data_IF_672577502192
#
_entry.id   IF_672577502192
#
_cell.length_a   1.000
_cell.length_b   1.000
_cell.length_c   1.000
_cell.angle_alpha   90.00
_cell.angle_beta   90.00
_cell.angle_gamma   90.00
#
_symmetry.space_group_name_H-M   'P 1'
#
loop_
_entity.id
_entity.type
_entity.pdbx_description
1 polymer ?
#
# COMPACT_ATOMS: atom_id res chain seq x y z
N UNK A 1 -28.47 38.37 46.18
CA UNK A 1 -29.78 37.48 46.00
C UNK A 1 -29.29 36.34 44.65
N UNK A 2 -28.92 35.28 44.60
CA UNK A 2 -28.41 34.74 43.15
C UNK A 2 -28.91 33.41 43.43
N UNK A 3 -29.70 32.70 43.28
CA UNK A 3 -30.76 31.45 43.24
C UNK A 3 -29.64 30.66 42.27
N UNK A 4 -29.25 29.84 42.35
CA UNK A 4 -28.89 28.61 41.81
C UNK A 4 -29.72 27.49 41.75
N UNK A 5 -30.07 27.16 40.21
CA UNK A 5 -30.86 26.43 40.34
C UNK A 5 -30.25 24.58 39.96
N UNK A 6 -30.59 23.50 40.67
CA UNK A 6 -29.81 22.09 40.63
C UNK A 6 -30.89 21.67 39.80
N UNK A 7 -29.82 21.00 38.71
CA UNK A 7 -31.13 20.47 37.80
C UNK A 7 -30.52 18.69 38.27
N UNK A 8 -31.72 17.93 38.98
CA UNK A 8 -31.63 16.88 39.09
C UNK A 8 -32.13 15.87 37.93
N UNK A 9 -30.84 14.87 37.92
CA UNK A 9 -31.24 13.92 36.81
C UNK A 9 -31.56 12.86 37.19
N UNK A 10 -33.19 12.51 36.44
CA UNK A 10 -33.97 11.38 37.01
C UNK A 10 -33.68 9.85 36.28
N UNK A 11 -33.47 9.00 36.77
CA UNK A 11 -32.39 7.80 36.71
C UNK A 11 -33.44 6.76 35.82
N UNK A 12 -34.45 7.25 35.43
CA UNK A 12 -35.74 6.27 34.56
C UNK A 12 -35.67 6.59 33.01
N UNK A 13 -34.92 6.52 32.03
CA UNK A 13 -35.43 6.44 30.49
C UNK A 13 -33.73 5.40 29.76
N UNK A 14 -34.03 4.60 29.54
CA UNK A 14 -33.41 3.49 28.84
C UNK A 14 -33.20 4.23 27.45
N UNK A 15 -32.21 4.76 27.05
CA UNK A 15 -32.12 4.45 25.69
C UNK A 15 -30.96 3.68 25.27
N UNK A 16 -31.48 2.67 24.49
CA UNK A 16 -31.12 1.44 23.56
C UNK A 16 -30.02 2.10 23.06
N UNK A 17 -28.62 2.27 23.17
CA UNK A 17 -27.72 2.44 22.57
C UNK A 17 -27.16 1.01 21.57
N UNK A 18 -27.51 0.78 20.53
CA UNK A 18 -26.77 -0.02 19.36
C UNK A 18 -25.18 0.22 19.14
N UNK A 19 -24.06 -0.20 19.82
CA UNK A 19 -23.10 -0.33 19.86
C UNK A 19 -22.38 -0.97 18.71
N UNK A 20 -22.01 -0.51 17.39
CA UNK A 20 -21.76 -1.70 16.22
C UNK A 20 -19.99 -1.61 17.03
N UNK A 21 -19.76 -3.15 17.35
CA UNK A 21 -18.47 -2.97 17.67
C UNK A 21 -17.11 -2.79 16.90
N UNK A 22 -17.58 -3.19 15.63
CA UNK A 22 -16.61 -3.31 14.39
C UNK A 22 -15.82 -2.05 14.24
N UNK A 23 -16.01 -0.98 14.49
CA UNK A 23 -15.48 0.23 13.92
C UNK A 23 -14.46 0.54 15.08
N UNK A 24 -14.38 0.12 16.28
CA UNK A 24 -13.42 0.84 17.55
C UNK A 24 -12.62 0.50 17.64
N UNK A 25 -12.28 -0.95 17.53
CA UNK A 25 -10.59 -1.81 17.81
C UNK A 25 -9.68 -0.78 16.55
N UNK A 26 -9.88 -0.25 15.69
CA UNK A 26 -9.01 0.20 14.96
C UNK A 26 -8.52 1.83 14.94
N UNK A 27 -9.42 2.45 15.88
CA UNK A 27 -9.20 4.11 16.53
C UNK A 27 -7.79 3.81 17.50
N UNK A 28 -7.70 3.05 18.45
CA UNK A 28 -7.33 3.01 19.61
C UNK A 28 -5.43 2.67 19.53
N UNK A 29 -5.19 1.91 18.18
CA UNK A 29 -3.82 1.80 18.00
C UNK A 29 -2.89 3.15 17.46
N UNK A 30 -3.50 3.83 16.79
CA UNK A 30 -2.98 4.94 16.18
C UNK A 30 -2.96 6.17 17.05
N UNK A 31 -3.80 6.20 17.59
CA UNK A 31 -3.68 7.68 18.58
C UNK A 31 -2.67 7.15 19.74
N UNK A 32 -2.04 5.72 20.05
CA UNK A 32 -1.13 5.51 20.70
C UNK A 32 0.38 6.44 20.94
N UNK A 33 1.10 6.41 19.19
CA UNK A 33 2.01 7.38 18.80
C UNK A 33 2.50 8.42 19.41
N UNK A 34 1.16 9.73 18.71
CA UNK A 34 1.31 11.05 18.80
C UNK A 34 0.95 11.59 20.25
N UNK A 35 -0.06 11.10 21.19
CA UNK A 35 -0.05 11.71 22.79
C UNK A 35 1.31 11.23 23.24
N UNK A 36 1.93 10.24 22.82
CA UNK A 36 3.26 10.36 24.01
C UNK A 36 4.37 11.08 23.78
N UNK A 37 4.45 11.71 22.65
CA UNK A 37 5.05 13.22 22.44
C UNK A 37 5.07 14.26 23.49
N UNK A 38 3.55 14.33 23.60
CA UNK A 38 2.75 15.61 24.09
C UNK A 38 2.64 15.42 25.83
N UNK A 39 2.86 14.44 26.44
CA UNK A 39 2.90 14.16 28.01
C UNK A 39 4.44 13.79 28.17
N UNK A 40 5.49 13.72 27.56
CA UNK A 40 6.87 13.76 27.84
C UNK A 40 7.57 15.15 28.52
N UNK A 41 7.10 16.05 28.83
CA UNK A 41 7.53 17.47 29.00
C UNK A 41 6.83 18.11 30.15
N UNK A 42 6.12 17.38 31.10
CA UNK A 42 5.75 18.50 31.92
C UNK A 42 5.65 17.70 33.53
N UNK A 43 6.22 17.76 34.51
CA UNK A 43 6.13 17.08 35.73
C UNK A 43 4.42 17.63 36.58
N UNK A 44 3.47 17.02 35.66
CA UNK A 44 2.63 16.71 36.22
C UNK A 44 1.70 15.28 34.96
N UNK A 45 1.63 14.51 35.23
CA UNK A 45 1.03 13.84 36.70
C UNK A 45 1.05 12.15 36.85
N UNK A 46 1.79 12.20 38.02
CA UNK A 46 2.00 10.58 38.06
C UNK A 46 0.96 9.74 38.58
N UNK A 47 -0.32 10.30 38.75
CA UNK A 47 -2.04 9.83 38.73
C UNK A 47 -2.60 9.54 37.72
N UNK A 48 -2.41 10.61 36.85
CA UNK A 48 -2.92 10.09 35.56
C UNK A 48 -2.29 9.19 34.87
N UNK A 49 -0.87 8.69 34.94
CA UNK A 49 -0.69 7.84 34.78
C UNK A 49 -0.30 6.93 34.95
N UNK A 50 -0.80 6.47 36.69
CA UNK A 50 -1.21 5.12 36.79
C UNK A 50 -2.39 4.69 36.65
N UNK A 51 -3.61 5.73 36.78
CA UNK A 51 -4.79 5.47 36.10
C UNK A 51 -4.77 5.16 34.54
N UNK A 52 -3.96 5.29 33.98
CA UNK A 52 -3.60 5.37 32.29
C UNK A 52 -3.16 3.69 32.28
N UNK A 53 -2.01 3.76 32.92
CA UNK A 53 -1.44 1.80 33.37
C UNK A 53 -2.58 1.07 33.59
N UNK A 54 -3.99 1.41 34.37
CA UNK A 54 -5.20 0.18 34.96
C UNK A 54 -5.99 0.73 33.80
N UNK A 55 -6.24 1.23 33.52
CA UNK A 55 -6.88 1.04 31.93
C UNK A 55 -6.22 0.59 30.82
N UNK A 56 -4.91 0.24 30.28
CA UNK A 56 -4.03 -0.55 29.47
C UNK A 56 -4.70 -1.91 30.28
N UNK A 57 -4.34 -2.33 30.95
CA UNK A 57 -4.54 -3.58 31.72
C UNK A 57 -5.37 -4.05 31.62
N UNK A 58 -6.83 -3.48 31.74
CA UNK A 58 -8.38 -4.04 31.70
C UNK A 58 -8.53 -4.40 29.71
N UNK A 59 -7.50 -3.04 29.48
CA UNK A 59 -8.07 -3.06 28.21
C UNK A 59 -7.35 -4.44 27.15
N UNK A 60 -5.88 -4.70 27.97
CA UNK A 60 -5.01 -6.05 27.30
C UNK A 60 -6.05 -7.21 27.85
N UNK A 61 -6.68 -6.80 29.06
CA UNK A 61 -6.88 -8.61 29.46
C UNK A 61 -8.59 -8.64 28.82
N UNK A 62 -9.31 -8.12 28.20
CA UNK A 62 -10.22 -7.52 27.28
C UNK A 62 -9.69 -8.41 25.96
N UNK A 63 -8.94 -7.80 25.34
CA UNK A 63 -8.25 -8.12 24.10
C UNK A 63 -8.04 -9.64 24.43
N UNK A 64 -7.31 -9.75 25.05
CA UNK A 64 -6.83 -11.38 25.28
C UNK A 64 -7.75 -12.68 25.58
N UNK A 65 -9.02 -11.63 26.30
CA UNK A 65 -10.16 -12.80 26.24
C UNK A 65 -10.73 -12.68 25.08
N UNK A 66 -11.43 -11.56 24.50
CA UNK A 66 -11.56 -11.89 22.87
C UNK A 66 -10.81 -12.61 21.95
N UNK A 67 -10.10 -12.40 21.94
CA UNK A 67 -8.88 -13.58 21.08
C UNK A 67 -9.12 -14.95 21.76
N UNK A 68 -9.30 -15.65 22.97
CA UNK A 68 -9.03 -16.59 23.13
C UNK A 68 -11.11 -17.04 23.02
N UNK A 69 -11.93 -15.77 22.23
CA UNK A 69 -13.55 -16.61 22.11
C UNK A 69 -13.30 -16.90 20.89
N UNK A 70 -12.63 -16.03 20.05
CA UNK A 70 -12.50 -16.22 18.53
C UNK A 70 -11.72 -17.68 18.31
N UNK A 71 -10.74 -18.15 18.85
CA UNK A 71 -9.97 -18.69 19.13
C UNK A 71 -10.82 -20.63 18.97
N UNK A 72 -11.78 -19.88 20.03
CA UNK A 72 -13.03 -20.81 20.26
C UNK A 72 -13.96 -21.35 19.26
N UNK A 73 -14.43 -20.22 18.48
CA UNK A 73 -15.41 -19.83 17.86
C UNK A 73 -14.48 -21.01 16.58
N UNK A 74 -13.31 -20.50 16.05
CA UNK A 74 -12.90 -20.81 14.81
C UNK A 74 -12.67 -22.35 15.15
N UNK A 75 -12.41 -22.95 16.58
CA UNK A 75 -11.87 -24.26 16.54
C UNK A 75 -13.39 -25.12 16.45
N UNK A 76 -14.57 -24.57 16.54
CA UNK A 76 -16.10 -24.75 16.71
C UNK A 76 -16.35 -25.36 15.37
N UNK A 77 -16.34 -27.21 15.28
CA UNK A 77 -16.71 -27.64 13.87
C UNK A 77 -18.44 -27.06 13.72
N UNK A 78 -19.08 -26.76 14.40
CA UNK A 78 -20.37 -26.30 14.20
C UNK A 78 -20.16 -24.78 13.11
N UNK A 79 -19.60 -23.91 14.11
CA UNK A 79 -19.13 -22.87 12.80
C UNK A 79 -18.33 -22.87 11.68
N UNK A 80 -17.26 -24.08 11.53
CA UNK A 80 -16.57 -24.17 10.25
C UNK A 80 -17.19 -24.77 9.36
N UNK A 81 -18.64 -25.77 9.46
CA UNK A 81 -19.60 -26.18 9.18
C UNK A 81 -20.37 -25.15 8.46
N UNK A 82 -21.08 -24.10 9.40
CA UNK A 82 -21.66 -22.86 8.54
C UNK A 82 -21.45 -22.10 8.15
N UNK A 83 -19.70 -21.83 7.86
CA UNK A 83 -19.28 -21.30 7.09
C UNK A 83 -19.04 -22.09 5.50
N UNK A 84 -18.41 -23.13 5.71
CA UNK A 84 -18.81 -23.68 3.99
C UNK A 84 -20.29 -23.92 3.85
N UNK A 85 -21.01 -24.07 4.42
CA UNK A 85 -22.12 -24.13 3.60
C UNK A 85 -22.85 -23.20 3.06
N UNK A 86 -22.11 -21.60 4.14
CA UNK A 86 -22.50 -20.27 3.29
C UNK A 86 -21.73 -20.54 1.81
N UNK A 87 -20.47 -20.52 2.34
CA UNK A 87 -19.63 -21.02 0.94
C UNK A 87 -19.86 -21.77 -0.57
N UNK A 88 -20.89 -22.64 -0.21
CA UNK A 88 -21.27 -23.44 -0.76
C UNK A 88 -22.81 -22.57 -2.08
N UNK A 89 -23.28 -21.88 -0.91
CA UNK A 89 -24.36 -21.57 -1.48
C UNK A 89 -24.19 -20.39 -2.12
N UNK A 90 -22.78 -19.29 -1.32
CA UNK A 90 -22.44 -18.50 -3.12
C UNK A 90 -21.94 -18.96 -4.04
N UNK A 91 -21.30 -20.18 -3.84
CA UNK A 91 -20.60 -20.58 -5.51
C UNK A 91 -21.78 -20.77 -6.10
N UNK A 92 -22.80 -21.72 -5.75
CA UNK A 92 -23.98 -21.92 -6.60
C UNK A 92 -24.78 -20.44 -7.18
N UNK A 93 -25.09 -19.67 -6.25
CA UNK A 93 -25.57 -18.22 -7.06
C UNK A 93 -24.12 -17.79 -7.51
N UNK A 94 -22.94 -17.75 -7.80
CA UNK A 94 -21.84 -17.69 -8.44
C UNK A 94 -22.04 -18.21 -10.16
N UNK A 95 -22.29 -19.85 -10.00
CA UNK A 95 -22.82 -20.18 -11.45
C UNK A 95 -23.93 -20.24 -12.01
N UNK A 96 -24.76 -19.52 -11.41
CA UNK A 96 -26.55 -19.98 -11.83
C UNK A 96 -26.31 -18.06 -12.44
N UNK A 97 -25.82 -16.85 -11.73
CA UNK A 97 -25.08 -15.66 -12.33
C UNK A 97 -24.35 -15.46 -13.84
N UNK A 98 -23.84 -16.86 -13.60
CA UNK A 98 -22.31 -16.82 -14.88
C UNK A 98 -23.74 -17.49 -16.25
N UNK A 99 -24.67 -18.72 -15.80
CA UNK A 99 -25.74 -19.23 -16.30
C UNK A 99 -26.70 -18.18 -17.11
N UNK A 100 -26.87 -17.28 -16.45
CA UNK A 100 -28.26 -16.12 -17.01
C UNK A 100 -27.39 -15.15 -17.89
N UNK A 101 -25.96 -15.06 -17.16
CA UNK A 101 -24.78 -14.05 -17.85
C UNK A 101 -23.91 -14.27 -18.76
N UNK A 102 -23.58 -15.15 -19.57
CA UNK A 102 -22.75 -15.92 -20.45
C UNK A 102 -22.17 -14.84 -20.85
N UNK A 103 -20.80 -14.90 -20.74
CA UNK A 103 -19.85 -13.51 -21.43
C UNK A 103 -20.39 -13.54 -22.85
N UNK A 104 -20.70 -12.18 -23.53
CA UNK A 104 -20.93 -12.08 -25.06
C UNK A 104 -19.20 -11.73 -25.12
N UNK A 105 -19.02 -12.55 -26.34
CA UNK A 105 -17.93 -12.43 -27.19
C UNK A 105 -16.63 -13.03 -26.58
N UNK A 106 -16.28 -14.28 -26.40
CA UNK A 106 -15.51 -15.61 -26.22
C UNK A 106 -15.71 -16.62 -27.53
N UNK A 107 -14.74 -15.89 -28.61
CA UNK A 107 -14.48 -17.16 -30.06
C UNK A 107 -13.78 -18.28 -29.43
N UNK A 108 -13.95 -19.46 -29.55
CA UNK A 108 -13.29 -20.76 -28.93
C UNK A 108 -12.10 -20.64 -29.72
N UNK A 109 -10.77 -19.84 -28.88
CA UNK A 109 -9.27 -20.04 -29.31
C UNK A 109 -8.94 -21.37 -28.90
N UNK A 110 -9.01 -22.18 -29.81
CA UNK A 110 -8.33 -23.57 -29.48
C UNK A 110 -6.78 -23.25 -28.46
N UNK A 111 -7.15 -24.30 -27.36
CA UNK A 111 -6.09 -23.95 -26.45
C UNK A 111 -5.08 -24.78 -26.90
N UNK A 112 -3.67 -23.76 -26.43
CA UNK A 112 -2.04 -24.44 -27.37
C UNK A 112 -2.06 -25.81 -26.64
N UNK A 113 -1.85 -26.81 -26.77
CA UNK A 113 -1.62 -27.85 -26.14
C UNK A 113 -0.89 -27.93 -24.92
N UNK A 114 -1.53 -28.17 -23.03
CA UNK A 114 -0.84 -28.64 -22.35
C UNK A 114 0.08 -28.76 -22.37
N UNK A 115 1.55 -28.08 -22.04
CA UNK A 115 2.49 -28.86 -21.12
C UNK A 115 2.37 -28.62 -19.44
N UNK A 116 2.13 -29.25 -18.99
CA UNK A 116 2.11 -29.57 -17.12
C UNK A 116 2.60 -27.69 -16.63
N UNK A 117 1.06 -27.64 -15.85
CA UNK A 117 1.15 -27.36 -14.89
C UNK A 117 2.25 -26.62 -13.83
N UNK A 118 3.13 -25.51 -14.08
CA UNK A 118 3.22 -24.65 -13.33
C UNK A 118 2.57 -23.26 -14.25
N UNK A 119 1.82 -22.07 -13.74
CA UNK A 119 1.98 -21.34 -13.97
C UNK A 119 3.57 -19.95 -13.74
N UNK A 120 3.96 -20.00 -14.25
CA UNK A 120 5.43 -19.99 -14.09
C UNK A 120 5.13 -18.29 -13.07
N UNK A 121 5.62 -18.55 -11.94
CA UNK A 121 5.67 -17.31 -11.07
C UNK A 121 6.18 -16.10 -11.59
N UNK A 122 5.23 -15.26 -11.78
CA UNK A 122 5.69 -13.74 -13.10
C UNK A 122 6.83 -13.31 -11.97
N UNK A 123 8.39 -12.94 -12.29
CA UNK A 123 9.66 -12.57 -10.94
C UNK A 123 9.19 -11.14 -10.64
N UNK A 124 8.84 -10.95 -9.77
CA UNK A 124 8.48 -9.95 -8.71
C UNK A 124 9.97 -9.08 -8.20
N UNK A 125 10.01 -8.17 -8.35
CA UNK A 125 10.85 -7.24 -7.16
C UNK A 125 10.21 -7.06 -5.92
N UNK A 126 11.69 -7.15 -5.21
CA UNK A 126 10.99 -7.20 -3.60
C UNK A 126 12.08 -6.06 -3.69
N UNK A 127 11.54 -4.91 -2.46
CA UNK A 127 12.12 -4.19 -2.26
C UNK A 127 11.51 -3.82 -0.70
N UNK A 128 12.75 -3.62 0.35
CA UNK A 128 12.52 -3.26 1.56
C UNK A 128 11.37 -2.13 1.97
N UNK A 129 10.33 -2.53 2.64
CA UNK A 129 9.13 -1.36 2.87
C UNK A 129 9.51 0.10 3.39
N UNK A 130 10.61 -0.06 4.17
CA UNK A 130 11.35 1.19 4.77
C UNK A 130 11.94 1.95 3.66
N UNK A 131 12.39 1.42 2.29
CA UNK A 131 12.61 2.18 1.60
C UNK A 131 11.59 2.96 0.61
N UNK A 132 10.51 2.08 0.43
CA UNK A 132 9.64 2.52 -0.22
C UNK A 132 9.11 3.98 0.27
N UNK A 133 8.54 3.81 1.80
CA UNK A 133 7.86 4.61 2.70
C UNK A 133 9.49 6.51 2.98
N UNK A 134 10.17 6.02 1.94
CA UNK A 134 11.28 6.86 2.73
C UNK A 134 11.38 8.39 1.94
N UNK A 135 10.51 9.59 2.33
CA UNK A 135 10.30 10.87 1.48
C UNK A 135 11.82 12.04 1.57
N UNK A 136 12.66 11.26 1.93
CA UNK A 136 14.00 11.73 1.49
C UNK A 136 14.86 11.04 0.18
N UNK A 137 14.09 10.03 -0.64
CA UNK A 137 14.01 9.43 -1.66
C UNK A 137 13.31 10.26 -2.48
N UNK A 138 13.57 10.77 -4.34
CA UNK A 138 12.64 11.23 -4.67
C UNK A 138 12.37 9.78 -6.07
N UNK A 139 10.81 10.18 -6.63
CA UNK A 139 10.53 8.96 -7.44
C UNK A 139 11.34 8.35 -8.24
N UNK A 140 12.63 9.05 -9.07
CA UNK A 140 13.52 8.81 -10.06
C UNK A 140 14.43 8.06 -9.42
N UNK A 141 14.85 8.73 -7.89
CA UNK A 141 15.43 7.87 -7.49
C UNK A 141 15.00 6.48 -6.82
N UNK A 142 13.85 6.44 -6.59
CA UNK A 142 13.08 5.10 -6.24
C UNK A 142 12.95 4.36 -7.37
N UNK A 143 12.67 5.04 -8.49
CA UNK A 143 12.25 3.62 -10.00
C UNK A 143 13.80 3.61 -10.22
N UNK A 144 15.07 4.28 -10.08
CA UNK A 144 16.55 3.29 -10.35
C UNK A 144 16.73 2.98 -9.44
N UNK A 145 16.63 2.77 -8.38
CA UNK A 145 16.96 1.59 -7.42
C UNK A 145 16.07 0.49 -7.39
N UNK A 146 14.62 0.77 -8.17
CA UNK A 146 14.13 -0.89 -8.03
C UNK A 146 14.61 -1.33 -9.19
N UNK A 147 15.10 -0.95 -10.51
CA UNK A 147 15.71 -1.42 -11.31
C UNK A 147 16.98 -1.82 -10.98
N UNK A 148 17.70 -1.28 -10.02
CA UNK A 148 19.11 -2.14 -9.78
C UNK A 148 18.62 -3.09 -8.60
N UNK A 149 17.63 -3.19 -8.46
CA UNK A 149 17.61 -4.23 -7.14
C UNK A 149 16.70 -5.93 -8.68
N UNK A 150 16.25 -5.23 -9.82
CA UNK A 150 16.09 -6.21 -10.07
C UNK A 150 16.69 -6.72 -11.60
N UNK A 151 17.86 -5.98 -11.34
CA UNK A 151 18.90 -6.50 -12.05
C UNK A 151 20.20 -7.59 -11.43
N UNK A 152 20.08 -7.01 -9.96
CA UNK A 152 20.90 -7.92 -8.96
C UNK A 152 20.21 -8.74 -8.85
N UNK A 153 18.89 -9.16 -8.65
CA UNK A 153 18.17 -10.27 -8.23
C UNK A 153 18.26 -11.41 -9.53
N UNK A 154 18.26 -10.93 -10.73
CA UNK A 154 18.23 -11.47 -11.82
C UNK A 154 20.17 -12.16 -12.30
N UNK A 155 20.73 -11.35 -11.98
CA UNK A 155 22.74 -11.93 -11.67
C UNK A 155 22.60 -12.78 -10.67
N UNK A 156 21.49 -13.37 -9.96
CA UNK A 156 22.19 -14.51 -9.07
C UNK A 156 22.64 -13.55 -7.76
N UNK A 157 22.12 -12.23 -7.50
CA UNK A 157 22.34 -11.89 -6.20
C UNK A 157 23.70 -11.30 -6.01
N UNK A 158 24.69 -11.39 -6.56
CA UNK A 158 26.07 -11.27 -6.42
C UNK A 158 26.31 -10.09 -5.78
N UNK A 159 26.88 -9.59 -5.13
CA UNK A 159 27.41 -8.40 -4.02
C UNK A 159 27.63 -7.06 -5.37
N UNK A 160 28.45 -7.70 -6.46
CA UNK A 160 28.89 -7.07 -7.40
C UNK A 160 27.94 -7.27 -8.59
N UNK A 161 27.51 -6.41 -9.43
CA UNK A 161 27.55 -6.43 -10.44
C UNK A 161 27.52 -5.71 -11.95
N UNK A 162 27.86 -5.37 -13.23
CA UNK A 162 28.16 -4.39 -13.92
C UNK A 162 27.30 -4.26 -15.20
N UNK A 163 26.92 -3.09 -15.18
CA UNK A 163 25.95 -2.60 -16.34
C UNK A 163 27.05 -2.59 -17.41
N UNK A 164 26.84 -2.85 -18.22
CA UNK A 164 27.72 -2.67 -19.71
C UNK A 164 27.55 -1.53 -20.48
N UNK A 165 26.53 -1.35 -21.01
CA UNK A 165 25.63 0.09 -21.64
C UNK A 165 24.77 0.80 -20.71
N UNK A 166 25.11 1.94 -19.81
CA UNK A 166 24.82 2.76 -18.93
C UNK A 166 24.00 3.50 -19.74
N UNK A 167 24.14 3.89 -20.98
CA UNK A 167 23.37 4.97 -22.08
C UNK A 167 21.58 4.48 -21.81
N UNK A 168 22.00 2.90 -22.10
CA UNK A 168 20.39 1.77 -22.40
C UNK A 168 19.69 1.72 -21.05
N UNK A 169 20.34 1.99 -20.08
CA UNK A 169 19.46 1.85 -18.70
C UNK A 169 19.47 3.08 -18.35
N UNK A 170 19.98 4.47 -18.65
CA UNK A 170 18.99 5.87 -18.88
C UNK A 170 18.04 6.22 -19.52
N UNK A 171 18.18 5.55 -21.04
CA UNK A 171 17.09 5.00 -21.75
C UNK A 171 15.67 4.87 -21.95
N UNK A 172 16.08 3.31 -21.11
CA UNK A 172 15.33 2.90 -20.59
C UNK A 172 14.38 3.12 -19.55
N UNK A 173 14.98 3.97 -18.58
CA UNK A 173 14.68 4.68 -17.28
C UNK A 173 14.13 6.19 -17.63
N UNK A 174 14.59 6.38 -18.81
CA UNK A 174 13.57 7.60 -19.27
C UNK A 174 14.86 9.10 -18.79
N UNK A 175 16.18 8.88 -18.42
CA UNK A 175 16.99 9.97 -17.79
C UNK A 175 17.32 10.71 -19.09
N UNK A 176 17.01 12.01 -19.63
CA UNK A 176 17.33 12.50 -20.24
C UNK A 176 18.94 13.00 -20.65
N UNK A 177 19.13 13.25 -19.03
CA UNK A 177 20.90 13.48 -19.19
C UNK A 177 21.31 12.71 -18.16
N UNK A 178 23.15 12.87 -18.38
CA UNK A 178 24.09 12.51 -17.34
C UNK A 178 24.14 12.48 -16.25
N UNK A 179 23.47 14.17 -16.00
CA UNK A 179 23.51 14.97 -14.52
C UNK A 179 22.85 14.33 -14.04
N UNK A 180 21.22 14.08 -14.58
CA UNK A 180 20.23 13.93 -13.57
C UNK A 180 20.51 12.41 -12.92
N UNK A 181 21.02 11.47 -14.32
CA UNK A 181 21.12 9.84 -13.93
C UNK A 181 22.62 10.12 -12.98
N UNK A 182 23.38 10.53 -12.96
CA UNK A 182 24.65 10.56 -12.07
C UNK A 182 24.24 11.40 -10.66
N UNK A 183 23.42 12.31 -10.47
CA UNK A 183 22.91 13.03 -9.13
C UNK A 183 22.08 11.99 -8.62
N UNK A 184 20.45 11.22 -9.14
CA UNK A 184 20.19 9.76 -8.55
C UNK A 184 21.04 8.74 -7.99
N UNK A 185 21.92 8.25 -8.80
CA UNK A 185 23.20 6.97 -8.45
C UNK A 185 23.61 7.85 -7.11
N UNK A 186 24.11 8.95 -7.03
CA UNK A 186 24.95 10.07 -5.68
C UNK A 186 24.66 9.97 -4.94
N UNK A 187 23.15 10.18 -4.89
CA UNK A 187 22.19 10.28 -4.05
C UNK A 187 21.55 8.61 -3.13
N UNK A 188 21.54 7.66 -3.58
CA UNK A 188 21.52 6.49 -3.46
C UNK A 188 22.93 5.66 -2.98
N UNK A 189 23.46 6.37 -2.99
CA UNK A 189 24.97 6.05 -2.62
C UNK A 189 24.92 6.98 -0.99
N UNK A 190 24.71 8.32 -1.07
CA UNK A 190 24.88 8.62 -0.08
C UNK A 190 23.67 8.59 1.53
N UNK A 191 22.65 6.96 0.63
CA UNK A 191 21.63 7.03 1.53
C UNK A 191 22.26 5.32 2.14
N UNK A 192 23.64 4.88 1.77
CA UNK A 192 23.35 3.83 1.72
C UNK A 192 23.10 2.60 1.16
N UNK A 193 22.16 3.07 0.44
CA UNK A 193 21.11 1.78 -1.12
C UNK A 193 22.22 1.24 -1.65
N UNK A 194 22.70 1.41 -2.68
CA UNK A 194 24.34 1.41 -2.85
C UNK A 194 25.80 1.49 -2.43
N UNK A 195 26.71 0.88 -2.50
CA UNK A 195 27.97 1.14 -1.92
C UNK A 195 29.12 1.74 -2.51
N UNK A 196 28.71 2.27 -3.86
CA UNK A 196 29.59 3.06 -5.11
C UNK A 196 29.08 4.11 -5.31
N UNK A 197 29.73 5.23 -5.74
CA UNK A 197 29.48 6.59 -6.03
C UNK A 197 30.17 6.55 -7.57
N UNK A 198 29.35 7.45 -8.24
CA UNK A 198 29.91 7.65 -9.38
C UNK A 198 30.57 9.03 -9.42
N UNK A 199 31.98 9.41 -9.11
CA UNK A 199 32.92 10.31 -9.80
C UNK A 199 32.40 11.16 -11.36
N UNK A 200 32.86 9.99 -12.04
CA UNK A 200 32.36 10.45 -13.73
C UNK A 200 31.89 9.25 -14.14
N UNK A 201 31.06 9.06 -15.01
CA UNK A 201 30.45 8.33 -16.02
C UNK A 201 31.37 7.73 -16.78
N UNK A 202 31.46 6.27 -16.53
CA UNK A 202 32.77 5.53 -17.95
C UNK A 202 32.16 5.83 -19.13
N UNK A 203 33.54 6.20 -20.24
CA UNK A 203 32.51 6.60 -21.38
C UNK A 203 33.31 5.09 -22.30
N UNK A 204 33.47 4.15 -21.73
CA UNK A 204 33.95 2.76 -22.57
C UNK A 204 33.99 1.76 -21.70
N UNK A 205 33.66 1.99 -20.01
CA UNK A 205 33.92 0.72 -19.41
C UNK A 205 32.31 0.47 -18.95
N UNK A 206 32.01 -0.89 -18.84
CA UNK A 206 31.16 -1.31 -17.83
C UNK A 206 31.18 0.02 -16.06
N UNK A 207 29.47 0.05 -16.16
CA UNK A 207 29.17 0.51 -14.68
C UNK A 207 29.48 -0.49 -13.40
N UNK A 208 30.03 -0.57 -12.16
CA UNK A 208 29.79 -1.51 -11.22
C UNK A 208 29.08 -1.28 -11.22
N UNK A 209 28.15 -1.82 -10.09
CA UNK A 209 26.98 -2.05 -9.56
C UNK A 209 27.17 -2.74 -8.19
N UNK A 210 26.86 -2.34 -6.88
CA UNK A 210 27.48 -2.95 -5.63
C UNK A 210 26.35 -2.49 -4.70
N UNK A 211 25.16 -3.32 -4.69
CA UNK A 211 23.49 -3.42 -3.87
C UNK A 211 24.30 -3.61 -2.23
N UNK A 212 23.50 -2.55 -1.44
CA UNK A 212 23.78 -2.53 -0.10
C UNK A 212 22.72 -4.26 0.34
N UNK A 213 23.42 -5.09 0.54
CA UNK A 213 22.57 -6.31 0.98
C UNK A 213 21.70 -6.22 2.49
N UNK A 214 21.64 -4.51 3.00
CA UNK A 214 21.30 -4.58 3.94
C UNK A 214 19.88 -3.97 4.23
N UNK A 215 19.14 -3.70 2.38
CA UNK A 215 18.60 -3.21 2.28
C UNK A 215 17.43 -4.12 1.07
N UNK A 216 18.26 -5.91 0.89
CA UNK A 216 17.91 -6.58 0.17
C UNK A 216 17.07 -7.55 0.92
N UNK A 217 16.11 -8.27 0.71
CA UNK A 217 15.33 -9.06 1.75
C UNK A 217 16.16 -10.57 1.56
N UNK A 218 16.35 -11.30 2.75
CA UNK A 218 16.77 -12.25 2.81
C UNK A 218 16.38 -13.13 3.44
N UNK A 219 16.24 -14.67 3.22
CA UNK A 219 15.23 -15.46 3.70
C UNK A 219 15.55 -15.53 5.08
N UNK A 220 16.60 -16.16 5.65
CA UNK A 220 17.40 -16.84 6.40
C UNK A 220 17.98 -15.61 7.69
N UNK A 221 18.21 -14.51 7.46
CA UNK A 221 19.15 -14.83 8.49
C UNK A 221 18.69 -13.09 9.37
N UNK A 222 17.63 -12.21 8.61
CA UNK A 222 17.13 -10.99 9.02
C UNK A 222 15.95 -10.63 8.44
N UNK A 223 14.70 -11.22 8.62
CA UNK A 223 13.37 -11.11 7.72
C UNK A 223 13.15 -9.26 7.95
N UNK A 224 13.83 -8.60 6.76
CA UNK A 224 13.13 -7.06 6.67
C UNK A 224 11.76 -7.27 6.08
N UNK A 225 10.89 -6.74 6.38
CA UNK A 225 9.65 -6.34 5.97
C UNK A 225 10.10 -5.58 4.44
N UNK A 226 9.03 -6.22 3.33
CA UNK A 226 9.65 -6.21 2.08
C UNK A 226 8.17 -6.06 1.17
N UNK A 227 8.20 -4.79 0.19
CA UNK A 227 7.31 -4.94 -0.58
C UNK A 227 7.40 -5.43 -1.61
N UNK A 228 6.72 -6.79 -2.72
CA UNK A 228 6.94 -6.76 -3.84
C UNK A 228 5.89 -6.87 -4.88
N UNK A 229 6.05 -6.35 -6.45
CA UNK A 229 5.24 -5.82 -7.57
C UNK A 229 5.84 -6.82 -8.61
N UNK A 230 5.45 -7.36 -9.75
CA UNK A 230 5.73 -7.65 -10.79
C UNK A 230 6.72 -6.88 -11.51
N UNK A 231 8.02 -7.32 -11.87
CA UNK A 231 8.55 -6.32 -12.58
C UNK A 231 8.61 -5.84 -13.99
N UNK A 232 7.53 -6.29 -14.44
CA UNK A 232 6.84 -5.37 -15.74
C UNK A 232 6.35 -3.62 -15.17
N UNK A 233 6.05 -3.41 -14.13
CA UNK A 233 5.76 -2.13 -13.60
C UNK A 233 6.59 -1.10 -14.08
N UNK A 234 8.03 -1.31 -14.22
CA UNK A 234 9.09 -0.69 -14.64
C UNK A 234 9.67 -0.89 -15.94
N UNK A 235 8.41 -1.32 -16.84
CA UNK A 235 8.96 -1.40 -18.10
C UNK A 235 8.50 0.04 -18.99
N UNK A 236 9.07 -0.12 -20.02
CA UNK A 236 9.57 1.87 -20.16
C UNK A 236 8.30 2.27 -20.62
N UNK A 237 7.13 1.15 -21.34
CA UNK A 237 6.05 1.46 -21.57
C UNK A 237 4.61 1.60 -20.36
N UNK A 238 4.98 1.37 -19.78
CA UNK A 238 4.38 1.58 -18.42
C UNK A 238 5.34 2.78 -17.42
N UNK A 239 6.26 3.48 -17.30
CA UNK A 239 6.58 4.32 -17.17
C UNK A 239 6.68 5.56 -17.82
N UNK A 240 5.55 4.82 -19.28
CA UNK A 240 5.31 6.32 -20.35
C UNK A 240 3.75 6.45 -19.94
N UNK A 241 3.04 5.61 -19.65
CA UNK A 241 1.64 5.97 -18.59
C UNK A 241 1.38 6.57 -17.31
N UNK A 242 2.33 6.07 -16.24
CA UNK A 242 1.93 6.47 -15.08
C UNK A 242 3.59 7.05 -14.49
N UNK A 243 4.66 7.30 -15.69
CA UNK A 243 5.53 8.01 -14.50
C UNK A 243 6.13 7.34 -13.69
N UNK A 244 7.08 7.74 -12.92
CA UNK A 244 8.18 7.30 -11.82
C UNK A 244 7.35 7.43 -10.78
N UNK A 245 6.39 8.85 -10.42
CA UNK A 245 5.17 8.83 -9.32
C UNK A 245 4.29 7.63 -9.34
N UNK A 246 3.88 7.29 -10.49
CA UNK A 246 2.67 6.01 -10.45
C UNK A 246 3.88 4.97 -10.04
N UNK A 247 4.46 4.53 -10.37
CA UNK A 247 5.57 3.22 -9.69
C UNK A 247 5.52 3.49 -8.66
N UNK A 248 6.05 4.59 -7.59
CA UNK A 248 6.21 4.90 -6.04
C UNK A 248 5.41 4.92 -5.67
N UNK A 249 3.34 5.21 -5.96
CA UNK A 249 2.73 4.98 -5.19
C UNK A 249 2.27 3.99 -5.28
N UNK A 250 2.38 2.90 -6.32
CA UNK A 250 2.34 1.38 -6.75
C UNK A 250 3.01 0.94 -5.64
N UNK A 251 3.97 1.09 -5.46
CA UNK A 251 5.01 -0.05 -4.01
C UNK A 251 4.28 0.48 -3.21
N UNK A 252 4.12 2.13 -2.72
CA UNK A 252 3.35 2.17 -1.10
C UNK A 252 2.13 1.70 -1.05
N UNK A 253 1.36 1.90 -1.60
CA UNK A 253 0.45 1.07 -1.25
C UNK A 253 0.42 -0.25 -1.41
N UNK A 254 0.92 -1.23 -2.39
CA UNK A 254 1.06 -2.44 -2.02
C UNK A 254 2.16 -2.64 -0.57
N UNK A 255 2.90 -1.47 -0.40
CA UNK A 255 3.21 -2.03 1.47
C UNK A 255 2.40 -1.85 2.39
N UNK A 256 1.35 -1.85 2.09
CA UNK A 256 0.02 -1.81 3.28
C UNK A 256 -0.91 -2.84 2.60
N UNK A 257 -0.49 -3.67 1.47
CA UNK A 257 -1.19 -4.73 1.66
C UNK A 257 -0.65 -6.11 2.06
N UNK A 258 -1.45 -6.94 2.78
CA UNK A 258 -1.29 -8.53 3.14
C UNK A 258 -1.39 -9.12 1.94
N UNK A 259 -1.52 -9.57 1.02
CA UNK A 259 -2.22 -10.57 0.32
C UNK A 259 -2.02 -11.69 0.30
N UNK A 260 -1.57 -12.55 1.95
CA UNK A 260 -1.60 -14.02 2.48
C UNK A 260 -2.34 -13.78 3.46
N UNK A 261 -3.52 -13.05 4.00
CA UNK A 261 -4.47 -13.09 4.45
C UNK A 261 -5.88 -13.02 3.48
N UNK A 262 -6.71 -13.35 4.42
CA UNK A 262 -8.12 -13.96 3.46
C UNK A 262 -8.62 -12.41 3.33
N UNK A 263 -9.35 -12.38 1.83
CA UNK A 263 -9.99 -11.26 1.22
C UNK A 263 -10.18 -10.18 1.96
N UNK A 264 -10.17 -9.54 2.93
CA UNK A 264 -10.29 -8.32 3.60
C UNK A 264 -9.65 -7.38 3.69
N UNK A 265 -8.34 -7.95 3.68
CA UNK A 265 -7.29 -7.10 3.87
C UNK A 265 -6.34 -6.45 2.40
N UNK A 266 -7.08 -6.83 1.55
CA UNK A 266 -6.82 -6.64 0.12
C UNK A 266 -6.61 -5.16 -0.82
N UNK A 267 -6.86 -4.38 0.17
CA UNK A 267 -6.74 -3.08 -0.01
C UNK A 267 -5.71 -2.01 0.75
N UNK A 268 -5.44 -0.38 0.21
CA UNK A 268 -4.08 0.17 1.46
C UNK A 268 -5.63 1.21 1.50
N UNK A 269 -5.18 1.72 2.72
CA UNK A 269 -6.48 3.30 3.44
C UNK A 269 -5.49 4.17 3.51
N UNK A 270 -4.20 4.48 3.37
CA UNK A 270 -3.68 5.80 3.72
C UNK A 270 -4.23 6.62 3.46
N UNK A 271 -4.17 8.06 3.69
CA UNK A 271 -5.38 9.21 3.25
C UNK A 271 -4.24 10.05 2.49
N UNK A 272 -4.21 11.04 1.75
CA UNK A 272 -3.89 11.36 0.47
C UNK A 272 -2.63 12.01 1.00
N UNK A 273 -2.85 12.23 2.42
CA UNK A 273 -1.50 13.62 2.89
C UNK A 273 -0.41 13.06 3.47
N UNK A 274 -0.97 11.36 3.71
CA UNK A 274 0.01 10.34 4.47
C UNK A 274 1.05 9.83 3.29
N UNK A 275 0.33 9.62 2.17
CA UNK A 275 0.85 9.25 0.88
C UNK A 275 2.13 10.20 0.71
N UNK A 276 1.73 11.38 0.61
CA UNK A 276 2.27 13.02 0.50
C UNK A 276 3.44 13.27 1.29
N UNK A 277 3.51 12.90 2.56
CA UNK A 277 4.45 13.02 3.44
C UNK A 277 5.47 11.95 3.10
N UNK A 278 4.89 10.72 3.27
CA UNK A 278 5.84 9.54 3.26
C UNK A 278 6.48 9.18 1.91
N UNK A 279 6.08 10.24 0.90
CA UNK A 279 7.07 9.70 -0.40
C UNK A 279 7.83 10.88 -0.77
N UNK A 280 7.32 12.13 0.23
CA UNK A 280 7.70 13.14 -0.34
C UNK A 280 7.39 14.41 -1.38
N UNK A 281 6.15 13.98 -1.80
CA UNK A 281 5.30 14.57 -2.96
C UNK A 281 4.46 15.62 -2.53
N UNK A 282 3.62 16.67 -3.05
CA UNK A 282 2.63 17.08 -3.10
C UNK A 282 1.45 16.61 -3.05
N UNK A 283 -0.01 16.69 -1.65
CA UNK A 283 -1.03 15.93 -1.70
C UNK A 283 -1.86 16.09 -3.46
N UNK A 284 -1.38 17.16 -3.81
CA UNK A 284 -2.04 17.99 -5.28
C UNK A 284 -1.49 16.69 -6.49
N UNK A 285 -0.09 16.90 -6.34
CA UNK A 285 0.48 15.14 -7.03
C UNK A 285 -0.18 13.74 -6.63
N UNK A 286 0.06 13.31 -5.56
CA UNK A 286 -1.06 12.52 -5.32
C UNK A 286 -1.94 12.02 -6.29
N UNK A 287 -3.27 13.37 -5.76
CA UNK A 287 -4.37 13.46 -6.57
C UNK A 287 -4.52 13.00 -7.73
N UNK A 288 -3.13 13.71 -8.20
CA UNK A 288 -3.36 13.26 -10.30
C UNK A 288 -3.09 12.40 -10.09
N UNK A 289 -2.04 11.56 -9.75
CA UNK A 289 -1.57 10.45 -9.91
C UNK A 289 -2.36 8.93 -9.62
N UNK A 290 -3.18 9.39 -8.70
CA UNK A 290 -4.01 8.13 -7.87
C UNK A 290 -5.11 8.34 -9.67
N UNK A 291 -5.60 9.51 -9.60
CA UNK A 291 -6.55 9.70 -10.96
C UNK A 291 -5.92 8.70 -12.15
N UNK A 292 -4.70 8.77 -12.64
CA UNK A 292 -3.78 8.65 -13.51
C UNK A 292 -3.60 7.02 -13.81
N UNK A 293 -3.90 6.63 -12.73
CA UNK A 293 -3.63 5.29 -11.98
C UNK A 293 -4.63 4.11 -12.27
N UNK A 294 -5.82 4.89 -11.61
CA UNK A 294 -7.08 4.43 -11.71
C UNK A 294 -7.90 4.61 -13.32
N UNK A 295 -7.35 5.87 -14.22
CA UNK A 295 -7.99 5.82 -15.15
C UNK A 295 -7.01 4.37 -16.12
N UNK A 296 -6.26 4.07 -15.78
CA UNK A 296 -5.47 2.72 -16.56
C UNK A 296 -5.71 1.47 -15.81
N UNK A 297 -6.50 1.75 -15.07
CA UNK A 297 -7.43 0.15 -14.39
C UNK A 297 -5.85 -0.69 -13.85
N UNK A 298 -4.85 -0.08 -13.42
CA UNK A 298 -3.65 -0.31 -12.67
C UNK A 298 -3.60 -0.16 -11.02
N UNK A 299 -4.73 0.51 -10.31
CA UNK A 299 -5.38 0.33 -9.19
C UNK A 299 -7.26 0.89 -9.75
N UNK A 300 -7.93 0.27 -8.27
CA UNK A 300 -9.15 1.15 -8.24
C UNK A 300 -9.40 1.60 -7.09
N UNK A 301 -9.83 2.60 -6.91
CA UNK A 301 -10.10 3.56 -5.72
C UNK A 301 -11.93 3.58 -5.45
N UNK A 302 -12.48 3.26 -4.21
CA UNK A 302 -13.46 2.98 -3.23
C UNK A 302 -13.56 4.38 -2.51
N UNK A 303 -14.14 5.38 -2.79
CA UNK A 303 -14.39 6.58 -1.93
C UNK A 303 -15.14 6.17 -0.75
N UNK A 304 -14.73 6.21 0.49
CA UNK A 304 -16.12 6.28 1.41
C UNK A 304 -15.80 7.72 2.19
N UNK A 305 -17.24 8.63 2.19
CA UNK A 305 -17.19 9.26 2.94
C UNK A 305 -17.45 8.79 4.75
N UNK A 306 -16.61 9.65 5.29
CA UNK A 306 -17.17 9.10 7.00
C UNK A 306 -18.17 9.98 7.39
N UNK A 307 -18.78 10.25 8.66
CA UNK A 307 -19.88 10.53 8.82
C UNK A 307 -19.55 12.33 8.88
N UNK A 308 -20.94 13.06 8.30
CA UNK A 308 -20.97 14.47 8.47
C UNK A 308 -21.04 15.31 9.43
N UNK A 309 -19.21 15.87 9.76
CA UNK A 309 -19.46 16.50 11.28
C UNK A 309 -20.08 18.34 11.24
N UNK A 310 -21.24 17.84 10.61
CA UNK A 310 -21.86 18.83 10.33
C UNK A 310 -22.18 19.93 8.85
N UNK A 311 -23.34 20.66 8.89
CA UNK A 311 -23.88 21.41 7.78
C UNK A 311 -23.06 22.77 7.78
N UNK A 312 -22.35 22.96 6.88
CA UNK A 312 -21.79 24.44 6.82
C UNK A 312 -22.23 25.36 5.81
N UNK A 313 -22.94 26.24 6.36
CA UNK A 313 -23.72 27.69 5.59
C UNK A 313 -22.48 27.94 4.93
N UNK A 314 -22.53 28.56 3.25
CA UNK A 314 -21.89 29.16 2.99
C UNK A 314 -22.50 30.39 2.83
N UNK A 315 -21.74 31.36 2.32
CA UNK A 315 -22.29 33.47 2.32
C UNK A 315 -23.80 33.60 1.96
N UNK A 316 -24.21 32.95 0.94
CA UNK A 316 -25.37 32.46 0.10
C UNK A 316 -26.33 31.96 0.88
N UNK A 317 -26.04 31.39 2.18
CA UNK A 317 -27.11 30.68 2.86
C UNK A 317 -27.77 29.56 2.28
N UNK A 318 -26.50 28.83 1.69
CA UNK A 318 -26.43 27.37 1.35
C UNK A 318 -25.93 26.34 1.99
N UNK A 319 -26.45 25.39 2.78
CA UNK A 319 -25.84 24.44 3.45
C UNK A 319 -25.34 23.50 2.43
N UNK A 320 -23.88 23.06 2.89
CA UNK A 320 -23.36 22.27 2.02
C UNK A 320 -23.01 21.61 2.74
N UNK A 321 -23.03 20.11 3.71
CA UNK A 321 -22.43 19.20 4.11
C UNK A 321 -20.83 19.26 3.66
N UNK A 322 -19.87 19.29 4.91
CA UNK A 322 -18.62 19.42 4.48
C UNK A 322 -18.19 17.59 5.20
N UNK A 323 -17.39 17.24 4.34
CA UNK A 323 -16.94 15.80 4.62
C UNK A 323 -15.58 16.17 5.07
N UNK A 324 -14.70 15.82 6.59
CA UNK A 324 -14.06 16.72 6.71
C UNK A 324 -12.73 15.00 6.27
N UNK A 325 -13.05 14.33 6.08
CA UNK A 325 -11.92 13.09 6.06
C UNK A 325 -12.32 12.23 5.05
N UNK A 326 -11.62 11.90 3.74
CA UNK A 326 -11.66 10.94 3.25
C UNK A 326 -11.27 9.10 3.71
N UNK A 327 -11.99 7.93 3.55
CA UNK A 327 -11.59 6.81 4.05
C UNK A 327 -11.64 6.26 2.79
N UNK A 328 -10.80 6.39 2.25
CA UNK A 328 -9.78 6.12 0.42
C UNK A 328 -9.71 4.53 0.70
N UNK A 329 -10.39 2.89 -0.20
CA UNK A 329 -9.46 1.86 -0.15
C UNK A 329 -9.43 2.06 -1.53
N UNK A 330 -7.87 1.85 -1.56
CA UNK A 330 -7.23 1.26 -2.93
C UNK A 330 -6.73 0.41 -3.09
N UNK A 331 -7.11 -0.47 -4.57
CA UNK A 331 -7.06 -1.62 -4.81
C UNK A 331 -6.32 -1.83 -5.85
N UNK A 332 -4.67 -2.47 -5.18
CA UNK A 332 -3.90 -2.18 -6.39
C UNK A 332 -4.03 -3.60 -7.51
N UNK A 333 -4.02 -3.41 -8.73
CA UNK A 333 -3.56 -4.72 -9.58
C UNK A 333 -2.68 -5.19 -10.17
N UNK A 334 -1.67 -5.84 -9.42
CA UNK A 334 -0.67 -6.27 -10.14
C UNK A 334 -0.32 -7.41 -11.04
N UNK A 335 -2.02 -7.80 -10.98
CA UNK A 335 -1.90 -9.31 -12.00
C UNK A 335 -2.03 -8.82 -13.74
N UNK A 336 -2.92 -6.88 -13.64
CA UNK A 336 -2.89 -6.65 -14.78
C UNK A 336 -1.75 -5.56 -15.29
N UNK A 337 -0.66 -5.33 -14.97
CA UNK A 337 0.30 -4.57 -15.04
C UNK A 337 0.79 -5.39 -16.26
N UNK A 338 0.90 -6.98 -16.37
CA UNK A 338 1.63 -7.36 -17.33
C UNK A 338 1.02 -7.47 -18.34
N UNK A 339 -0.45 -7.58 -18.99
CA UNK A 339 -1.22 -7.37 -19.77
C UNK A 339 -1.18 -5.65 -20.15
N UNK A 340 -1.19 -5.00 -19.34
CA UNK A 340 -1.04 -3.40 -19.92
C UNK A 340 -0.07 -3.36 -20.24
N UNK A 341 1.16 -3.70 -20.07
CA UNK A 341 3.09 -3.82 -20.52
C UNK A 341 2.58 -3.89 -22.14
N UNK A 342 2.55 -4.91 -22.00
CA UNK A 342 2.00 -5.83 -23.47
C UNK A 342 0.88 -5.17 -24.12
N UNK A 343 0.30 -4.45 -23.68
CA UNK A 343 -1.06 -3.95 -24.78
C UNK A 343 -0.05 -2.41 -25.52
N UNK A 344 1.00 -1.46 -24.56
CA UNK A 344 1.25 -0.65 -24.50
C UNK A 344 1.94 -0.42 -25.53
N UNK A 345 2.77 -1.62 -25.68
CA UNK A 345 4.01 -1.93 -26.38
C UNK A 345 3.76 -2.15 -27.96
N UNK A 346 2.29 -2.74 -27.82
CA UNK A 346 1.87 -3.15 -29.30
C UNK A 346 1.61 -1.63 -29.69
N UNK A 347 0.41 -0.81 -29.02
CA UNK A 347 0.14 0.82 -29.49
C UNK A 347 1.41 1.79 -30.13
N UNK A 348 2.78 1.15 -28.90
CA UNK A 348 3.78 1.93 -29.46
C UNK A 348 4.49 1.89 -31.05
N UNK A 349 4.01 0.54 -31.32
CA UNK A 349 4.83 -0.05 -32.38
C UNK A 349 3.65 0.27 -33.97
N UNK A 350 2.27 0.57 -33.06
CA UNK A 350 1.80 1.01 -34.44
C UNK A 350 0.69 0.03 -34.75
N UNK A 351 0.47 -0.85 -33.93
CA UNK A 351 -0.33 -2.25 -34.29
C UNK A 351 -1.61 -2.16 -33.55
#
# INVERSE_FOLDING_TARGET
>A
MTESQTMKFNKKEGMKYRIDWQETEYLLEYEHEGYYRMIHNSILDKELYRLWEVEIRELEEAEAHWIEQQEQLHNDPEYQRMLAEQYTVWLESEEEYLRENPPKDITPVTPPKKSDGQKANAFKIQIASEVVRDKTINDKEFVLYVKLVQLYQRHGQREEYVIKEYEQLMHFLKFKDNRTFKKCWNSLHKRGLIRNEIKNLPKTHPLPVRINPEYIPRKKENPIKFTQLTHRLIDRYVLDKIGYTGVRIMYYLESYIDRTKFLWDHYAYPSEELIAEDTGNSRTTIIKYIKILDKVNLMKVQRNYLESNGIDVTDKGKEIETFIRWNNKYFVHDDKIAEKADKWKLESLGA
#
